data_IF_685334661097
#
_entry.id   IF_685334661097
#
_cell.length_a   1.000
_cell.length_b   1.000
_cell.length_c   1.000
_cell.angle_alpha   90.00
_cell.angle_beta   90.00
_cell.angle_gamma   90.00
#
_symmetry.space_group_name_H-M   'P 1'
#
loop_
_entity.id
_entity.type
_entity.pdbx_description
1 polymer ?
#
# COMPACT_ATOMS: atom_id res chain seq x y z
N UNK A 1 15.44 -4.43 17.52
CA UNK A 1 16.04 -3.91 18.90
C UNK A 1 14.90 -4.12 19.79
N UNK A 2 15.75 -5.41 21.24
CA UNK A 2 14.98 -6.07 21.68
C UNK A 2 15.78 -6.19 23.39
N UNK A 3 14.88 -5.15 23.97
CA UNK A 3 14.95 -4.84 25.45
C UNK A 3 14.29 -6.25 25.98
N UNK A 4 15.26 -6.96 26.51
CA UNK A 4 14.89 -8.11 27.17
C UNK A 4 13.74 -8.06 28.22
N UNK A 5 13.56 -6.94 28.96
CA UNK A 5 13.10 -7.17 30.20
C UNK A 5 11.95 -6.05 30.27
N UNK A 6 11.56 -5.24 28.65
CA UNK A 6 10.60 -4.34 29.11
C UNK A 6 9.63 -5.05 28.14
N UNK A 7 8.59 -4.60 28.84
CA UNK A 7 6.89 -5.23 28.18
C UNK A 7 6.19 -4.57 27.81
N UNK A 8 6.54 -2.72 28.03
CA UNK A 8 5.63 -2.16 27.17
C UNK A 8 6.32 -0.95 27.27
N UNK A 9 5.86 -0.62 26.07
CA UNK A 9 6.28 0.73 25.53
C UNK A 9 6.88 1.98 25.86
N UNK A 10 6.41 2.46 26.93
CA UNK A 10 6.57 3.45 27.91
C UNK A 10 8.07 3.00 28.62
N UNK A 11 7.75 2.14 28.84
CA UNK A 11 9.28 0.57 29.70
C UNK A 11 10.38 1.21 28.71
N UNK A 12 10.16 1.04 26.84
CA UNK A 12 11.28 1.20 26.05
C UNK A 12 11.92 2.24 26.13
N UNK A 13 10.84 3.34 26.00
CA UNK A 13 11.34 4.67 25.53
C UNK A 13 12.19 5.02 26.77
N UNK A 14 12.09 4.71 27.88
CA UNK A 14 12.35 5.33 29.28
C UNK A 14 14.12 4.04 29.52
N UNK A 15 14.32 3.50 28.29
CA UNK A 15 15.40 2.77 28.92
C UNK A 15 16.40 3.41 27.24
N UNK A 16 15.45 3.89 26.65
CA UNK A 16 16.20 3.88 25.21
C UNK A 16 17.53 4.84 24.98
N UNK A 17 18.56 4.49 24.83
CA UNK A 17 19.74 5.69 24.71
C UNK A 17 18.84 6.70 23.68
N UNK A 18 19.42 7.98 24.17
CA UNK A 18 19.26 8.82 23.62
C UNK A 18 19.55 9.32 22.13
N UNK A 19 18.73 9.79 21.63
CA UNK A 19 19.10 9.08 20.00
C UNK A 19 20.37 10.77 19.86
N UNK A 20 21.29 9.45 18.80
CA UNK A 20 22.73 9.49 18.14
C UNK A 20 22.80 10.66 17.53
N UNK A 21 22.52 11.87 17.85
CA UNK A 21 22.22 13.32 16.95
C UNK A 21 23.93 13.61 17.07
N UNK A 22 24.50 13.15 16.11
CA UNK A 22 25.98 13.12 15.62
C UNK A 22 26.47 14.62 15.01
N UNK A 23 25.57 14.81 13.93
CA UNK A 23 25.53 15.92 12.97
C UNK A 23 24.47 17.30 13.62
N UNK A 24 24.95 18.38 13.14
CA UNK A 24 24.14 19.31 13.59
C UNK A 24 23.42 19.32 13.01
N UNK A 25 22.86 18.91 11.52
CA UNK A 25 21.75 18.31 10.84
C UNK A 25 20.69 17.37 11.31
N UNK A 26 21.45 16.73 11.83
CA UNK A 26 19.96 16.01 12.63
C UNK A 26 19.42 16.25 13.51
N UNK A 27 20.50 17.26 14.14
CA UNK A 27 19.49 18.12 15.36
C UNK A 27 18.77 18.43 14.81
N UNK A 28 18.85 19.42 13.51
CA UNK A 28 17.54 20.22 13.19
C UNK A 28 16.66 19.60 12.76
N UNK A 29 16.97 18.27 12.02
CA UNK A 29 15.61 17.00 11.91
C UNK A 29 14.67 16.26 12.74
N UNK A 30 15.77 16.32 14.27
CA UNK A 30 14.81 15.70 15.11
C UNK A 30 14.02 17.25 15.56
N UNK A 31 14.49 17.63 15.78
CA UNK A 31 13.63 18.88 16.23
C UNK A 31 12.69 19.35 15.28
N UNK A 32 13.02 19.53 14.76
CA UNK A 32 11.72 19.79 13.27
C UNK A 32 10.70 18.33 13.51
N UNK A 33 10.70 17.48 13.37
CA UNK A 33 10.26 16.35 13.71
C UNK A 33 9.20 15.90 15.40
N UNK A 34 10.04 16.51 15.88
CA UNK A 34 9.94 16.20 17.47
C UNK A 34 8.55 17.61 17.29
N UNK A 35 8.75 18.77 16.54
CA UNK A 35 7.23 20.07 16.42
C UNK A 35 6.12 19.08 16.16
N UNK A 36 6.25 18.57 14.76
CA UNK A 36 5.53 17.85 14.06
C UNK A 36 5.20 16.98 15.08
N UNK A 37 4.94 16.12 15.82
CA UNK A 37 4.87 15.07 16.66
C UNK A 37 3.93 15.67 17.28
N UNK A 38 3.91 16.79 18.24
CA UNK A 38 3.64 17.80 19.22
C UNK A 38 2.15 18.20 18.41
N UNK A 39 2.62 18.63 17.21
CA UNK A 39 1.25 19.09 16.13
C UNK A 39 0.27 18.21 15.98
N UNK A 40 0.42 16.70 15.58
CA UNK A 40 -0.02 15.89 15.20
C UNK A 40 -0.97 15.66 16.79
N UNK A 41 0.07 14.85 17.94
CA UNK A 41 -1.04 15.09 18.82
C UNK A 41 -1.96 15.73 19.28
N UNK A 42 -2.01 16.96 19.15
CA UNK A 42 -3.00 18.10 19.03
C UNK A 42 -4.07 18.37 18.42
N UNK A 43 -3.36 18.08 17.13
CA UNK A 43 -4.66 17.89 16.32
C UNK A 43 -5.12 16.43 16.99
N UNK A 44 -4.80 15.53 16.75
CA UNK A 44 -5.27 14.07 16.79
C UNK A 44 -6.47 14.10 18.54
N UNK A 45 -6.12 14.96 19.39
CA UNK A 45 -6.91 14.87 20.14
C UNK A 45 -8.07 15.68 19.94
N UNK A 46 -7.85 17.17 19.20
CA UNK A 46 -8.91 18.02 18.96
C UNK A 46 -9.76 17.57 17.79
N UNK A 47 -9.59 16.59 16.85
CA UNK A 47 -10.21 15.73 15.83
C UNK A 47 -10.94 14.16 16.70
N UNK A 48 -10.30 13.80 17.63
CA UNK A 48 -11.08 12.82 18.68
C UNK A 48 -12.24 13.34 19.19
N UNK A 49 -12.31 14.73 19.89
CA UNK A 49 -13.22 15.38 20.62
C UNK A 49 -14.01 15.85 19.43
N UNK A 50 -13.97 15.87 18.34
CA UNK A 50 -14.75 16.21 17.34
C UNK A 50 -15.73 14.89 16.78
N UNK A 51 -14.89 13.83 16.76
CA UNK A 51 -15.76 12.44 16.51
C UNK A 51 -16.71 12.32 17.49
N UNK A 52 -16.09 12.65 18.66
CA UNK A 52 -17.12 12.49 19.72
C UNK A 52 -18.30 12.94 19.86
N UNK A 53 -18.16 14.54 19.26
CA UNK A 53 -19.32 15.54 18.99
C UNK A 53 -20.53 15.13 17.89
N UNK A 54 -19.77 14.70 17.27
CA UNK A 54 -19.85 13.89 15.47
C UNK A 54 -20.48 12.59 15.02
N UNK A 55 -20.56 11.87 15.74
CA UNK A 55 -20.81 10.36 15.49
C UNK A 55 -21.72 10.33 14.52
N UNK A 56 -22.46 10.99 13.99
CA UNK A 56 -23.54 10.48 12.27
C UNK A 56 -22.21 11.02 11.48
N UNK A 57 -22.14 12.13 11.51
CA UNK A 57 -20.43 12.75 10.54
C UNK A 57 -19.79 11.72 10.35
N UNK A 58 -19.21 11.26 11.41
CA UNK A 58 -17.86 10.22 11.16
C UNK A 58 -18.53 8.59 10.76
N UNK A 59 -20.14 8.10 11.38
CA UNK A 59 -20.40 7.21 10.54
C UNK A 59 -20.51 7.14 8.76
N UNK A 60 -21.34 7.93 8.65
CA UNK A 60 -21.64 8.75 7.17
C UNK A 60 -20.11 8.85 6.18
N UNK A 61 -18.94 9.25 6.87
CA UNK A 61 -17.92 9.38 6.16
C UNK A 61 -17.55 7.54 6.07
N UNK A 62 -17.19 6.49 7.13
CA UNK A 62 -16.92 5.82 7.32
C UNK A 62 -17.54 4.84 6.15
N UNK A 63 -18.95 5.11 6.02
CA UNK A 63 -19.78 4.38 5.12
C UNK A 63 -19.32 4.57 3.75
N UNK A 64 -19.17 6.04 3.57
CA UNK A 64 -18.35 6.69 2.07
C UNK A 64 -17.26 6.32 1.53
N UNK A 65 -16.65 5.92 2.74
CA UNK A 65 -14.95 5.05 2.01
C UNK A 65 -15.39 3.87 1.95
N UNK A 66 -15.92 2.82 2.85
CA UNK A 66 -16.38 1.54 2.58
C UNK A 66 -16.57 1.51 1.88
N UNK A 67 -17.96 2.25 1.04
CA UNK A 67 -18.32 2.33 -0.54
C UNK A 67 -17.45 1.83 -1.93
N UNK A 68 -16.63 3.49 -1.32
CA UNK A 68 -15.36 3.48 -2.51
C UNK A 68 -14.16 2.71 -2.25
N UNK A 69 -14.46 1.72 -1.17
CA UNK A 69 -12.93 0.70 -0.96
C UNK A 69 -13.85 -0.47 -1.96
N UNK A 70 -14.92 -0.78 -1.95
CA UNK A 70 -15.72 -2.16 -2.43
C UNK A 70 -15.45 -1.76 -3.94
N UNK A 71 -15.87 -0.23 -4.06
CA UNK A 71 -15.22 -0.19 -5.65
C UNK A 71 -14.53 -0.12 -6.28
N UNK A 72 -12.90 0.70 -5.44
CA UNK A 72 -12.03 0.32 -5.92
C UNK A 72 -11.49 -1.24 -5.98
N UNK A 73 -11.57 -1.76 -4.68
CA UNK A 73 -11.21 -3.24 -4.97
C UNK A 73 -12.43 -4.31 -6.23
N UNK A 74 -13.52 -3.72 -6.53
CA UNK A 74 -14.16 -4.77 -7.79
C UNK A 74 -13.18 -4.29 -8.81
N UNK A 75 -13.07 -2.97 -9.29
CA UNK A 75 -12.22 -2.19 -10.20
C UNK A 75 -10.33 -3.39 -10.30
N UNK A 76 -10.13 -3.25 -9.44
CA UNK A 76 -8.69 -3.88 -9.30
C UNK A 76 -9.27 -5.03 -9.75
N UNK A 77 -10.00 -6.36 -9.10
CA UNK A 77 -10.10 -7.62 -9.62
C UNK A 77 -10.68 -7.45 -11.11
N UNK A 78 -11.23 -6.56 -11.53
CA UNK A 78 -11.43 -6.30 -13.38
C UNK A 78 -10.67 -6.81 -14.23
N UNK A 79 -9.77 -5.36 -13.30
CA UNK A 79 -8.61 -5.16 -14.17
C UNK A 79 -7.67 -6.27 -14.36
N UNK A 80 -6.83 -6.66 -13.21
CA UNK A 80 -6.41 -8.14 -13.07
C UNK A 80 -7.22 -9.32 -13.96
N UNK A 81 -8.65 -9.63 -14.18
CA UNK A 81 -9.03 -10.50 -15.14
C UNK A 81 -8.70 -10.12 -16.49
N UNK A 82 -9.09 -8.90 -16.26
CA UNK A 82 -8.28 -8.31 -18.02
C UNK A 82 -7.39 -8.08 -18.45
N UNK A 83 -6.54 -8.16 -17.88
CA UNK A 83 -4.71 -8.58 -17.55
C UNK A 83 -4.55 -9.69 -17.99
N UNK A 84 -4.70 -10.98 -17.19
CA UNK A 84 -4.94 -12.50 -17.50
C UNK A 84 -5.59 -12.53 -18.73
N UNK A 85 -6.64 -12.15 -18.94
CA UNK A 85 -7.22 -12.64 -20.61
C UNK A 85 -6.16 -12.28 -21.54
N UNK A 86 -5.82 -10.66 -21.75
CA UNK A 86 -5.14 -10.32 -22.27
C UNK A 86 -3.75 -10.49 -22.74
N UNK A 87 -2.99 -11.06 -21.60
CA UNK A 87 -1.92 -12.03 -21.48
C UNK A 87 -2.16 -13.27 -22.12
N UNK A 88 -3.18 -14.44 -21.66
CA UNK A 88 -2.95 -15.82 -22.18
C UNK A 88 -3.87 -15.39 -23.66
N UNK A 89 -4.24 -14.52 -23.90
CA UNK A 89 -4.50 -14.65 -25.57
C UNK A 89 -3.27 -14.28 -26.80
N UNK A 90 -2.47 -13.66 -26.00
CA UNK A 90 -1.64 -13.09 -26.89
C UNK A 90 -0.27 -14.13 -26.56
N UNK A 91 -0.48 -14.93 -25.27
CA UNK A 91 0.54 -16.50 -25.26
C UNK A 91 -0.25 -17.35 -26.15
N UNK A 92 -1.46 -17.16 -26.25
CA UNK A 92 -2.02 -18.55 -27.05
C UNK A 92 -1.91 -18.33 -28.83
N UNK A 93 -1.70 -16.70 -28.74
CA UNK A 93 -1.32 -16.77 -30.73
C UNK A 93 0.22 -16.99 -31.00
N UNK A 94 0.88 -17.05 -29.37
CA UNK A 94 2.35 -16.90 -30.06
C UNK A 94 2.96 -18.19 -30.06
N UNK A 95 2.25 -19.06 -29.17
CA UNK A 95 2.14 -20.94 -29.04
C UNK A 95 1.37 -21.22 -30.70
N UNK A 96 0.64 -20.59 -31.21
CA UNK A 96 0.01 -20.84 -32.55
C UNK A 96 1.23 -20.34 -33.31
N UNK A 97 1.64 -19.16 -33.27
CA UNK A 97 2.70 -19.18 -34.75
C UNK A 97 4.18 -19.47 -34.52
N UNK A 98 4.10 -20.49 -33.38
CA UNK A 98 5.54 -20.96 -33.04
C UNK A 98 4.87 -22.69 -33.99
N UNK A 99 3.80 -23.35 -33.38
CA UNK A 99 3.98 -24.16 -34.01
C UNK A 99 3.59 -23.94 -35.67
N UNK A 100 3.55 -22.73 -36.33
CA UNK A 100 3.47 -22.65 -37.44
C UNK A 100 2.25 -22.29 -38.24
N UNK A 101 1.18 -22.00 -37.29
CA UNK A 101 -0.08 -21.89 -37.54
C UNK A 101 -0.23 -19.80 -37.95
N UNK A 102 -1.45 -19.45 -38.12
CA UNK A 102 -1.45 -18.73 -38.78
C UNK A 102 -1.62 -17.04 -37.63
N UNK A 103 -1.34 -16.25 -36.70
CA UNK A 103 -2.44 -15.43 -35.79
C UNK A 103 -3.14 -14.69 -36.48
N UNK A 104 -4.23 -14.30 -36.13
CA UNK A 104 -4.49 -12.63 -36.37
C UNK A 104 -4.47 -11.47 -35.74
N UNK A 105 -3.25 -11.88 -35.22
CA UNK A 105 -2.61 -10.38 -34.93
C UNK A 105 -1.46 -9.90 -35.73
N UNK A 106 -1.00 -8.93 -36.37
CA UNK A 106 -0.56 -8.09 -37.16
C UNK A 106 0.92 -8.42 -36.48
N UNK A 107 2.50 -8.62 -37.47
CA UNK A 107 3.46 -8.57 -36.73
C UNK A 107 4.01 -7.62 -36.11
N UNK A 108 3.25 -6.43 -35.97
CA UNK A 108 3.66 -5.12 -35.19
C UNK A 108 2.28 -4.91 -34.17
N UNK A 109 1.73 -5.92 -34.00
CA UNK A 109 0.50 -5.73 -32.99
C UNK A 109 0.88 -5.17 -31.92
N UNK A 110 0.72 -4.24 -30.97
CA UNK A 110 1.27 -4.47 -29.40
C UNK A 110 0.53 -4.67 -28.75
N UNK A 111 -0.68 -5.35 -29.10
CA UNK A 111 -1.32 -6.92 -28.24
C UNK A 111 -0.02 -7.89 -28.08
N UNK A 112 1.19 -7.58 -28.72
CA UNK A 112 1.89 -8.90 -28.32
C UNK A 112 2.79 -8.88 -27.40
N UNK A 113 2.86 -7.13 -26.78
CA UNK A 113 3.49 -7.05 -25.51
C UNK A 113 2.91 -7.22 -24.39
N UNK A 114 1.42 -8.06 -24.16
CA UNK A 114 0.38 -8.24 -23.53
C UNK A 114 1.24 -9.78 -22.63
N UNK A 115 1.91 -10.50 -23.48
CA UNK A 115 2.58 -11.62 -23.10
C UNK A 115 3.29 -10.78 -21.61
N UNK A 116 3.99 -10.30 -22.17
CA UNK A 116 4.70 -9.67 -20.49
C UNK A 116 4.37 -8.64 -19.41
N UNK A 117 2.79 -8.78 -19.58
CA UNK A 117 2.00 -8.25 -18.35
C UNK A 117 2.63 -9.47 -17.10
N UNK A 118 2.70 -8.64 -16.12
CA UNK A 118 2.74 -9.27 -14.64
C UNK A 118 1.63 -9.72 -14.25
N UNK A 119 0.78 -10.55 -14.04
CA UNK A 119 0.01 -11.14 -13.63
C UNK A 119 0.45 -12.09 -11.90
N UNK A 120 -0.76 -11.54 -11.20
CA UNK A 120 -0.50 -12.37 -9.85
C UNK A 120 0.15 -14.04 -9.52
N UNK A 121 -0.13 -14.62 -11.09
CA UNK A 121 -0.24 -16.11 -11.14
C UNK A 121 1.55 -16.34 -11.12
N UNK A 122 2.04 -15.19 -11.20
CA UNK A 122 3.70 -14.78 -11.89
C UNK A 122 4.55 -14.70 -10.12
N UNK A 123 3.90 -14.36 -9.58
CA UNK A 123 4.42 -14.23 -7.92
C UNK A 123 3.69 -14.75 -6.73
N UNK A 124 4.55 -15.82 -6.50
CA UNK A 124 4.10 -16.70 -5.27
C UNK A 124 3.56 -15.38 -4.05
N UNK A 125 2.23 -15.51 -3.93
CA UNK A 125 1.53 -14.37 -2.81
C UNK A 125 2.04 -14.22 -1.52
N UNK A 126 3.28 -13.82 -0.95
CA UNK A 126 4.21 -13.23 0.02
C UNK A 126 4.60 -12.17 -0.21
N UNK A 127 4.74 -11.28 -0.30
CA UNK A 127 4.76 -10.26 -0.57
C UNK A 127 3.47 -9.15 -0.97
N UNK A 128 2.62 -9.40 0.27
CA UNK A 128 1.98 -8.20 0.38
C UNK A 128 2.52 -7.25 1.26
N UNK A 129 2.89 -6.15 -0.02
CA UNK A 129 3.20 -4.76 0.90
C UNK A 129 2.67 -4.40 1.30
N UNK A 130 1.26 -4.40 1.83
CA UNK A 130 0.53 -3.76 2.89
C UNK A 130 0.98 -3.49 3.99
N UNK A 131 2.42 -2.55 4.09
CA UNK A 131 2.99 -1.43 5.44
C UNK A 131 2.31 -0.13 5.26
N UNK A 132 0.90 -0.47 6.11
CA UNK A 132 0.18 0.87 6.30
C UNK A 132 -0.46 0.86 7.46
N UNK A 133 0.14 -0.53 8.37
CA UNK A 133 -0.52 -0.74 9.72
C UNK A 133 1.00 -0.76 10.72
N UNK A 134 1.65 0.40 10.92
CA UNK A 134 2.41 1.16 11.97
C UNK A 134 1.46 2.19 12.35
N UNK A 135 0.78 2.70 12.46
CA UNK A 135 0.35 4.13 13.49
C UNK A 135 -1.09 3.45 14.06
N UNK A 136 -0.73 3.08 15.45
CA UNK A 136 -1.89 2.97 16.23
C UNK A 136 -0.68 2.96 17.74
#
# INVERSE_FOLDING_TARGET
MNFQDVHTLQQALDVAPPPRLNSAQDRVEHTARQRHLLVAQEDERVMAEWRRRHPEDVAYEQECWAQRREEDTRRRREERLDRRRRKALASAQADLVAAGGRSFFTENDDRWLDIWLSTSDDINDDDDGDDWSEWE
#
